data_IF_047273210895
#
_entry.id   IF_047273210895
#
_cell.length_a   1.000
_cell.length_b   1.000
_cell.length_c   1.000
_cell.angle_alpha   90.00
_cell.angle_beta   90.00
_cell.angle_gamma   90.00
#
_symmetry.space_group_name_H-M   'P 1'
#
loop_
_entity.id
_entity.type
_entity.pdbx_description
1 polymer ?
#
# COMPACT_ATOMS: atom_id res chain seq x y z
N UNK A 1 -4.98 -0.52 22.58
CA UNK A 1 -6.21 0.81 21.70
C UNK A 1 -5.41 0.36 20.71
N UNK A 2 -6.96 -0.19 19.90
CA UNK A 2 -6.69 -0.53 17.93
C UNK A 2 -6.91 1.10 17.67
N UNK A 3 -5.98 1.69 16.47
CA UNK A 3 -6.66 2.83 16.23
C UNK A 3 -7.53 2.97 15.50
N UNK A 4 -8.59 2.45 15.66
CA UNK A 4 -9.95 2.84 15.01
C UNK A 4 -9.54 2.10 13.67
N UNK A 5 -9.01 1.14 13.06
CA UNK A 5 -8.74 0.86 11.66
C UNK A 5 -9.73 0.47 11.25
N UNK A 6 -10.67 -0.75 11.83
CA UNK A 6 -11.53 -0.98 11.53
C UNK A 6 -12.72 -0.22 11.10
N UNK A 7 -13.10 0.73 11.61
CA UNK A 7 -14.17 2.38 11.84
C UNK A 7 -13.50 2.83 10.33
N UNK A 8 -12.23 2.86 10.00
CA UNK A 8 -11.88 4.04 8.54
C UNK A 8 -12.24 3.06 7.86
N UNK A 9 -11.61 1.72 7.61
CA UNK A 9 -12.13 0.75 6.42
C UNK A 9 -13.42 0.89 6.35
N UNK A 10 -14.44 0.57 7.26
CA UNK A 10 -15.91 0.58 7.19
C UNK A 10 -16.06 2.26 6.56
N UNK A 11 -15.59 3.31 7.10
CA UNK A 11 -15.92 4.61 6.19
C UNK A 11 -15.57 4.55 5.14
N UNK A 12 -14.61 3.97 4.69
CA UNK A 12 -14.16 4.09 3.32
C UNK A 12 -14.45 3.20 1.82
N UNK A 13 -15.60 2.36 2.65
CA UNK A 13 -16.05 1.56 1.67
C UNK A 13 -17.36 2.35 1.72
N UNK A 14 -18.13 2.49 3.02
CA UNK A 14 -19.39 3.43 3.06
C UNK A 14 -19.63 4.48 1.62
N UNK A 15 -18.29 5.20 1.82
CA UNK A 15 -18.10 6.19 0.72
C UNK A 15 -17.69 6.08 -0.29
N UNK A 16 -16.81 4.97 -0.93
CA UNK A 16 -16.91 4.52 -2.24
C UNK A 16 -18.08 4.16 -2.72
N UNK A 17 -18.80 3.49 -2.11
CA UNK A 17 -20.07 2.53 -2.74
C UNK A 17 -21.01 4.02 -3.08
N UNK A 18 -21.35 5.17 -2.30
CA UNK A 18 -21.84 6.15 -1.91
C UNK A 18 -21.48 7.00 -3.59
N UNK A 19 -20.16 6.86 -3.80
CA UNK A 19 -19.64 7.56 -5.47
C UNK A 19 -18.99 6.60 -6.31
N UNK A 20 -20.07 5.40 -6.46
CA UNK A 20 -19.62 4.32 -7.40
C UNK A 20 -17.70 4.51 -7.28
N UNK A 21 -17.42 4.55 -7.09
CA UNK A 21 -15.65 4.21 -6.54
C UNK A 21 -15.57 2.69 -6.32
N UNK A 22 -15.01 2.28 -6.81
CA UNK A 22 -14.20 0.55 -6.47
C UNK A 22 -13.48 0.59 -5.39
N UNK A 23 -13.49 0.23 -3.96
CA UNK A 23 -12.97 -0.57 -2.90
C UNK A 23 -12.40 -1.42 -2.67
N UNK A 24 -11.10 -2.10 -2.13
CA UNK A 24 -10.58 -3.47 -2.19
C UNK A 24 -9.85 -3.07 -1.10
N UNK A 25 -9.93 -4.52 -0.06
CA UNK A 25 -9.22 -4.52 0.40
C UNK A 25 -7.82 -5.15 0.50
N UNK A 26 -6.48 -5.14 0.76
CA UNK A 26 -4.87 -5.68 0.28
C UNK A 26 -4.80 -6.38 1.60
N UNK A 27 -3.88 -7.10 1.91
CA UNK A 27 -2.20 -7.16 2.17
C UNK A 27 -1.65 -6.15 2.70
N UNK A 28 -1.17 -5.46 3.96
CA UNK A 28 -0.42 -4.40 4.13
C UNK A 28 1.06 -4.56 4.35
N UNK A 29 1.15 -5.95 4.55
CA UNK A 29 2.40 -6.48 4.80
C UNK A 29 3.82 -5.98 3.79
N UNK A 30 5.01 -5.74 4.26
CA UNK A 30 6.26 -5.35 3.62
C UNK A 30 6.13 -4.35 2.85
N UNK A 31 4.88 -3.31 2.66
CA UNK A 31 4.57 -2.02 1.81
C UNK A 31 5.37 -1.15 1.91
N UNK A 32 6.07 -0.99 3.25
CA UNK A 32 7.07 -0.01 3.46
C UNK A 32 8.14 -0.05 3.20
N UNK A 33 8.36 -1.51 3.01
CA UNK A 33 9.88 -2.65 3.32
C UNK A 33 10.23 -2.46 1.25
N UNK A 34 9.60 -3.21 0.92
CA UNK A 34 9.77 -3.35 -0.44
C UNK A 34 9.83 -2.30 -1.57
N UNK A 35 10.85 -2.41 -2.27
CA UNK A 35 11.19 -1.46 -2.84
C UNK A 35 10.29 -1.17 -4.43
N UNK A 36 8.98 0.18 -4.41
CA UNK A 36 8.33 0.18 -5.34
C UNK A 36 8.67 0.52 -6.59
N UNK A 37 10.10 0.63 -7.16
CA UNK A 37 10.86 0.27 -7.77
C UNK A 37 11.55 -1.10 -8.66
N UNK A 38 11.69 -2.42 -7.75
CA UNK A 38 12.59 -3.20 -8.55
C UNK A 38 11.50 -4.33 -7.95
N UNK A 39 10.44 -3.98 -7.05
CA UNK A 39 9.70 -5.58 -5.83
C UNK A 39 10.35 -6.06 -4.91
N UNK A 40 11.93 -6.11 -4.83
CA UNK A 40 12.45 -6.73 -3.73
C UNK A 40 12.33 -5.86 -2.24
N UNK A 41 12.49 -6.88 -1.13
CA UNK A 41 12.37 -5.77 0.14
C UNK A 41 14.36 -6.02 0.47
N UNK A 42 14.56 -4.71 -0.09
CA UNK A 42 16.31 -5.12 0.55
C UNK A 42 16.44 -4.73 1.71
N UNK A 43 17.91 -4.98 1.83
CA UNK A 43 18.65 -4.92 3.30
C UNK A 43 18.64 -3.18 3.63
N UNK A 44 18.23 -2.24 2.73
CA UNK A 44 18.58 -1.05 3.21
C UNK A 44 17.03 -0.48 3.64
N UNK A 45 15.92 -1.02 3.56
CA UNK A 45 14.55 -1.04 3.74
C UNK A 45 14.35 -0.30 5.70
N UNK A 46 13.19 -0.06 5.79
CA UNK A 46 12.94 0.40 6.88
C UNK A 46 13.05 -0.59 7.79
N UNK A 47 13.51 -1.53 8.73
CA UNK A 47 13.05 -2.16 9.48
C UNK A 47 13.46 -2.39 10.77
N UNK A 48 12.04 -2.93 11.31
CA UNK A 48 12.02 -2.84 13.03
C UNK A 48 11.26 -2.00 13.75
N UNK A 49 11.53 -1.51 14.72
CA UNK A 49 11.05 -0.48 15.58
C UNK A 49 12.34 0.67 15.36
N UNK A 50 13.36 -0.10 15.35
CA UNK A 50 14.37 1.32 15.45
C UNK A 50 14.53 2.39 13.89
N UNK A 51 13.33 1.48 13.03
CA UNK A 51 13.74 2.34 11.89
C UNK A 51 12.38 2.74 11.45
N UNK A 52 11.36 3.26 12.42
CA UNK A 52 10.34 3.95 12.77
C UNK A 52 10.62 5.45 11.93
N UNK A 53 11.74 6.34 12.57
CA UNK A 53 12.38 7.63 11.98
C UNK A 53 12.81 7.62 10.53
N UNK A 54 13.48 6.14 9.99
CA UNK A 54 13.68 6.32 8.48
C UNK A 54 12.65 6.85 7.96
N UNK A 55 12.47 7.78 7.19
CA UNK A 55 11.67 8.59 6.49
C UNK A 55 11.80 8.63 4.51
N UNK A 56 13.58 8.58 4.67
CA UNK A 56 13.61 8.14 3.32
C UNK A 56 14.68 6.91 3.29
N UNK A 57 14.98 6.44 2.30
CA UNK A 57 15.93 5.32 2.04
C UNK A 57 15.97 5.39 0.51
N UNK A 58 17.16 4.84 0.41
CA UNK A 58 17.68 4.49 -1.30
C UNK A 58 17.46 2.69 -1.42
N UNK A 59 16.98 2.48 -2.25
CA UNK A 59 17.08 0.88 -2.40
C UNK A 59 18.53 0.42 -2.88
N UNK A 60 19.15 -0.42 -2.28
CA UNK A 60 20.88 -1.24 -2.24
C UNK A 60 20.49 -2.16 -3.63
N UNK A 61 19.38 -2.59 -3.98
CA UNK A 61 19.27 -3.48 -5.14
C UNK A 61 19.27 -2.66 -6.86
N UNK A 62 18.47 -1.76 -6.72
CA UNK A 62 18.30 -0.80 -7.86
C UNK A 62 18.62 1.17 -7.91
N UNK A 63 18.82 0.96 -6.72
CA UNK A 63 18.88 2.86 -6.40
C UNK A 63 18.23 3.43 -6.61
N UNK A 64 16.81 3.41 -6.60
CA UNK A 64 15.67 4.01 -6.30
C UNK A 64 15.73 4.39 -4.99
N UNK A 65 15.68 6.05 -4.57
CA UNK A 65 15.20 7.01 -4.08
C UNK A 65 13.60 6.99 -3.53
N UNK A 66 13.29 6.41 -2.44
CA UNK A 66 12.22 6.32 -1.80
C UNK A 66 11.64 7.60 -0.42
N UNK A 67 10.79 8.18 -0.44
CA UNK A 67 10.02 8.77 0.53
C UNK A 67 9.25 7.24 1.08
N UNK A 68 9.44 7.27 2.22
CA UNK A 68 8.67 5.69 2.89
C UNK A 68 7.23 5.32 2.40
N UNK A 69 6.04 6.49 3.14
CA UNK A 69 4.81 6.70 2.72
C UNK A 69 4.92 6.93 1.43
N UNK A 70 5.49 7.42 0.79
CA UNK A 70 4.95 7.36 -0.93
C UNK A 70 5.19 5.85 -1.72
N UNK A 71 6.32 5.16 -1.45
CA UNK A 71 6.57 3.87 -1.67
C UNK A 71 5.29 2.91 -0.83
N UNK A 72 5.03 2.98 0.39
CA UNK A 72 4.35 1.95 0.36
C UNK A 72 2.56 2.42 -0.39
N UNK A 73 2.23 3.65 -0.55
CA UNK A 73 1.32 3.86 -1.31
C UNK A 73 1.57 3.20 -2.78
N UNK A 74 2.62 3.34 -3.51
CA UNK A 74 3.12 2.47 -4.31
C UNK A 74 2.51 1.44 -4.36
N UNK A 75 3.17 0.56 -3.34
CA UNK A 75 2.94 -1.02 -3.26
C UNK A 75 1.61 -1.18 -3.00
N UNK A 76 0.72 -0.83 -2.34
CA UNK A 76 -0.36 -0.64 -1.68
C UNK A 76 -1.23 -0.30 -3.69
N UNK A 77 -0.93 0.47 -4.20
CA UNK A 77 -1.60 0.47 -5.46
C UNK A 77 -1.74 -0.91 -6.33
N UNK A 78 -0.22 -0.96 -6.69
CA UNK A 78 0.17 -2.23 -7.28
C UNK A 78 -0.71 -3.74 -6.49
N UNK A 79 -0.84 -3.76 -5.33
CA UNK A 79 -1.58 -5.11 -4.70
C UNK A 79 -2.69 -4.75 -5.54
N UNK A 80 -3.35 -3.61 -5.00
CA UNK A 80 -4.89 -3.11 -5.50
C UNK A 80 -4.96 -3.98 -6.62
N UNK A 81 -4.36 -3.16 -7.68
CA UNK A 81 -4.63 -3.61 -9.15
C UNK A 81 -4.17 -5.13 -9.55
N UNK A 82 -3.51 -5.85 -8.38
CA UNK A 82 -3.42 -7.12 -8.82
C UNK A 82 -4.58 -7.86 -8.52
N UNK A 83 -5.52 -7.34 -7.40
CA UNK A 83 -6.54 -7.94 -6.66
C UNK A 83 -7.95 -7.16 -7.47
N UNK A 84 -8.03 -6.54 -8.75
CA UNK A 84 -9.21 -5.88 -9.12
C UNK A 84 -9.97 -7.17 -10.16
N UNK A 85 -10.85 -7.81 -9.52
CA UNK A 85 -11.76 -8.39 -11.06
C UNK A 85 -11.45 -7.80 -12.44
N UNK A 86 -11.81 -8.23 -13.08
CA UNK A 86 -12.13 -7.85 -14.70
C UNK A 86 -12.90 -6.76 -14.74
N UNK A 87 -12.74 -5.75 -15.24
CA UNK A 87 -13.65 -4.52 -15.40
C UNK A 87 -15.20 -4.56 -15.99
N UNK A 88 -15.45 -5.76 -16.49
CA UNK A 88 -16.83 -6.28 -17.06
C UNK A 88 -17.69 -6.50 -15.49
N UNK A 89 -16.63 -7.01 -14.33
CA UNK A 89 -18.08 -6.96 -13.03
C UNK A 89 -17.82 -6.03 -12.77
N UNK A 90 -17.26 -4.78 -12.89
CA UNK A 90 -16.75 -3.85 -12.53
C UNK A 90 -17.77 -2.64 -12.45
N UNK A 91 -18.38 -2.60 -14.02
CA UNK A 91 -19.53 -2.13 -14.02
C UNK A 91 -21.40 -2.87 -14.23
N UNK A 92 -20.97 -3.89 -13.96
CA UNK A 92 -22.77 -4.59 -13.45
C UNK A 92 -22.79 -4.20 -12.01
N UNK A 93 -22.16 -3.55 -11.31
CA UNK A 93 -22.53 -3.43 -9.65
C UNK A 93 -22.98 -1.87 -9.19
#
# INVERSE_FOLDING_TARGET
MDAGWALFRDMLRYKAARRRAVYVDVDERYTSQMCSGCGVVPDSSPKGMGALGMRRWDCCECGASHDRDVNAAKNILRAGLECQPPAEEILAA
#
